data_IF_457552287407
#
_entry.id   IF_457552287407
#
_cell.length_a   1.000
_cell.length_b   1.000
_cell.length_c   1.000
_cell.angle_alpha   90.00
_cell.angle_beta   90.00
_cell.angle_gamma   90.00
#
_symmetry.space_group_name_H-M   'P 1'
#
loop_
_entity.id
_entity.type
_entity.pdbx_description
1 polymer ?
#
# COMPACT_ATOMS: atom_id res chain seq x y z
N UNK A 1 -7.05 -14.68 -10.29
CA UNK A 1 -6.45 -13.76 -9.96
C UNK A 1 -6.41 -13.11 -8.66
N UNK A 2 -5.73 -12.97 -7.84
CA UNK A 2 -6.03 -12.18 -6.26
C UNK A 2 -6.21 -10.87 -6.36
N UNK A 3 -6.98 -10.20 -5.28
CA UNK A 3 -7.58 -8.93 -5.26
C UNK A 3 -7.17 -8.95 -4.14
N UNK A 4 -7.09 -7.31 -3.67
CA UNK A 4 -7.27 -6.38 -2.68
C UNK A 4 -8.09 -6.83 -1.61
N UNK A 5 -9.70 -6.85 -2.33
CA UNK A 5 -10.65 -7.82 -1.36
C UNK A 5 -10.36 -8.82 -0.62
N UNK A 6 -9.74 -9.88 -1.18
CA UNK A 6 -9.64 -11.37 -0.79
C UNK A 6 -8.81 -11.32 1.05
N UNK A 7 -7.76 -10.00 0.35
CA UNK A 7 -6.90 -10.01 1.44
C UNK A 7 -7.61 -9.27 2.74
N UNK A 8 -8.33 -8.32 2.48
CA UNK A 8 -9.04 -7.16 3.63
C UNK A 8 -9.80 -7.96 3.97
N UNK A 9 -10.68 -9.26 3.41
CA UNK A 9 -11.30 -10.33 4.13
C UNK A 9 -11.07 -10.79 5.39
N UNK A 10 -9.52 -10.95 5.49
CA UNK A 10 -8.94 -11.32 6.29
C UNK A 10 -8.80 -10.12 7.23
N UNK A 11 -7.92 -9.11 6.81
CA UNK A 11 -7.10 -8.39 7.51
C UNK A 11 -8.13 -7.10 7.53
N UNK A 12 -8.07 -6.66 9.16
CA UNK A 12 -8.87 -5.02 8.79
C UNK A 12 -8.09 -3.79 8.04
N UNK A 13 -7.37 -3.57 7.67
CA UNK A 13 -6.86 -2.81 6.55
C UNK A 13 -5.18 -3.33 6.22
N UNK A 14 -4.48 -3.34 5.40
CA UNK A 14 -3.52 -3.12 5.09
C UNK A 14 -2.68 -2.43 4.28
N UNK A 15 -1.16 -1.94 3.91
CA UNK A 15 -0.37 -1.05 3.10
C UNK A 15 -0.14 -1.74 1.91
N UNK A 16 0.09 -0.85 0.58
CA UNK A 16 0.24 -1.52 -0.50
C UNK A 16 1.30 -0.40 -1.15
N UNK A 17 2.47 -1.02 -1.28
CA UNK A 17 3.92 -0.81 -2.27
C UNK A 17 3.34 -0.72 -3.56
N UNK A 18 3.65 0.53 -4.23
CA UNK A 18 3.75 0.68 -5.52
C UNK A 18 4.99 0.82 -6.19
N UNK A 19 5.72 0.08 -7.11
CA UNK A 19 7.26 0.69 -7.53
C UNK A 19 7.16 1.47 -8.84
N UNK A 20 6.36 2.24 -9.53
CA UNK A 20 5.81 3.23 -10.32
C UNK A 20 4.67 3.75 -9.92
N UNK A 21 4.37 5.04 -10.37
CA UNK A 21 2.90 5.94 -10.28
C UNK A 21 2.17 4.85 -11.08
N UNK A 22 2.73 4.71 -12.23
CA UNK A 22 1.98 4.17 -13.68
C UNK A 22 0.97 2.82 -13.11
N UNK A 23 2.35 2.36 -11.92
CA UNK A 23 1.27 0.78 -11.47
C UNK A 23 -0.09 1.40 -10.27
N UNK A 24 0.36 2.65 -9.46
CA UNK A 24 -0.49 3.06 -9.02
C UNK A 24 -2.12 3.49 -9.56
N UNK A 25 -1.47 3.79 -10.52
CA UNK A 25 -2.87 4.67 -11.39
C UNK A 25 -3.55 3.40 -11.94
N UNK A 26 -3.08 2.08 -12.24
CA UNK A 26 -3.34 1.30 -12.83
C UNK A 26 -4.28 0.55 -11.62
N UNK A 27 -3.89 0.76 -10.58
CA UNK A 27 -5.04 0.31 -9.35
C UNK A 27 -5.99 0.71 -8.97
N UNK A 28 -6.06 2.31 -9.24
CA UNK A 28 -7.12 3.13 -9.45
C UNK A 28 -7.74 3.20 -10.32
N UNK A 29 -7.69 2.85 -11.60
CA UNK A 29 -8.47 2.36 -12.36
C UNK A 29 -9.69 0.77 -12.10
N UNK A 30 -8.92 -0.34 -11.65
CA UNK A 30 -9.66 -1.07 -11.54
C UNK A 30 -10.31 -1.16 -10.04
N UNK A 31 -9.81 -0.34 -9.01
CA UNK A 31 -10.13 -0.89 -7.35
C UNK A 31 -11.48 -0.27 -7.47
N UNK A 32 -12.45 -0.93 -6.59
CA UNK A 32 -13.74 -0.44 -6.09
C UNK A 32 -13.67 0.21 -4.70
N UNK A 33 -12.41 0.83 -4.84
CA UNK A 33 -12.29 1.14 -3.08
C UNK A 33 -12.23 2.87 -2.99
N UNK A 34 -12.30 3.61 -1.95
CA UNK A 34 -12.43 4.87 -2.62
C UNK A 34 -11.47 5.72 -1.24
N UNK A 35 -11.15 6.71 -1.28
CA UNK A 35 -10.41 7.93 -0.83
C UNK A 35 -12.03 8.88 -0.24
N UNK A 36 -12.55 8.40 0.43
CA UNK A 36 -13.70 9.05 0.80
C UNK A 36 -14.70 9.53 -0.01
N UNK A 37 -14.92 11.00 -0.05
CA UNK A 37 -16.22 10.92 -0.86
C UNK A 37 -15.04 11.86 -1.96
N UNK A 38 -13.73 11.98 -2.22
CA UNK A 38 -13.09 12.22 -3.12
C UNK A 38 -13.28 11.91 -4.76
N UNK A 39 -13.58 12.36 -5.59
CA UNK A 39 -13.52 12.31 -7.13
C UNK A 39 -11.98 11.22 -7.80
N UNK A 40 -12.29 10.69 -8.44
CA UNK A 40 -11.07 9.60 -9.05
C UNK A 40 -10.08 10.21 -9.41
N UNK A 41 -10.45 11.78 -10.06
CA UNK A 41 -9.62 12.96 -10.87
C UNK A 41 -9.14 13.90 -10.10
N UNK A 42 -9.60 13.45 -8.90
CA UNK A 42 -8.51 14.54 -7.81
C UNK A 42 -7.30 13.16 -6.74
N UNK A 43 -7.11 12.22 -7.19
CA UNK A 43 -6.37 10.93 -6.41
C UNK A 43 -5.50 11.41 -6.80
N UNK A 44 -4.59 11.41 -5.81
CA UNK A 44 -3.13 11.62 -5.74
C UNK A 44 -2.34 10.28 -6.31
N UNK A 45 -1.31 10.44 -7.22
CA UNK A 45 -0.43 8.80 -7.35
C UNK A 45 0.58 9.31 -6.90
N UNK A 46 1.26 8.02 -6.06
CA UNK A 46 2.07 7.63 -5.04
C UNK A 46 2.81 6.38 -5.23
N UNK A 47 3.36 6.34 -4.00
CA UNK A 47 4.08 5.10 -3.84
C UNK A 47 3.33 4.22 -2.89
N UNK A 48 2.66 4.43 -1.96
CA UNK A 48 2.33 4.11 -0.95
C UNK A 48 1.04 4.12 -0.41
N UNK A 49 -0.01 3.08 0.01
CA UNK A 49 -1.89 3.72 -0.01
C UNK A 49 -1.78 2.79 1.30
N UNK A 50 -2.97 3.10 2.58
CA UNK A 50 -3.16 2.20 2.99
C UNK A 50 -4.73 2.17 2.48
N UNK A 51 -5.00 0.89 2.78
CA UNK A 51 -6.81 0.01 2.26
C UNK A 51 -7.33 -0.63 3.50
N UNK A 52 -8.77 -0.21 3.79
CA UNK A 52 -9.39 -0.58 4.84
C UNK A 52 -10.33 -1.66 4.66
N UNK A 53 -10.78 -2.09 5.00
CA UNK A 53 -11.74 -3.49 5.10
C UNK A 53 -13.18 -3.03 4.19
N UNK A 54 -13.38 -1.78 5.08
CA UNK A 54 -14.44 -0.75 4.81
C UNK A 54 -15.03 -0.04 3.47
N UNK A 55 -13.72 -0.79 2.51
CA UNK A 55 -13.62 0.07 1.11
C UNK A 55 -12.88 1.62 0.90
N UNK A 56 -12.32 1.92 2.32
CA UNK A 56 -11.79 2.83 2.55
C UNK A 56 -10.50 2.89 2.23
N UNK A 57 -9.55 3.94 1.64
CA UNK A 57 -8.42 3.96 1.24
C UNK A 57 -7.78 5.57 1.52
N UNK A 58 -6.45 5.79 2.45
CA UNK A 58 -5.89 6.36 3.11
C UNK A 58 -4.29 6.45 2.36
N UNK A 59 -4.07 8.22 1.88
CA UNK A 59 -2.61 8.21 1.87
C UNK A 59 -1.75 7.55 3.39
N UNK A 60 -0.73 7.03 2.88
CA UNK A 60 0.13 6.37 3.69
C UNK A 60 1.17 7.32 3.97
N UNK A 61 1.87 8.44 5.00
CA UNK A 61 3.98 8.65 4.66
C UNK A 61 4.59 7.81 5.02
N UNK A 62 5.23 8.45 3.83
CA UNK A 62 6.33 7.52 3.55
C UNK A 62 7.23 7.42 5.25
N UNK A 63 7.04 8.14 5.79
CA UNK A 63 7.98 8.43 7.22
C UNK A 63 7.11 7.29 7.95
N UNK A 64 5.65 6.83 7.94
CA UNK A 64 5.27 5.70 8.74
C UNK A 64 5.78 4.76 7.79
N UNK A 65 5.73 4.65 6.79
CA UNK A 65 5.74 3.56 5.99
C UNK A 65 7.43 2.97 6.17
N UNK A 66 8.29 3.49 6.37
CA UNK A 66 10.09 3.47 6.40
C UNK A 66 10.19 2.99 8.08
N UNK A 67 9.41 3.39 9.06
CA UNK A 67 9.06 3.47 10.08
C UNK A 67 8.61 1.79 10.87
N UNK A 68 7.88 1.52 10.14
CA UNK A 68 7.52 0.24 10.53
C UNK A 68 8.51 -0.90 10.17
N UNK A 69 9.39 -0.46 9.41
CA UNK A 69 10.00 -1.80 9.33
C UNK A 69 11.43 -2.02 10.49
N UNK A 70 10.97 -0.81 11.06
CA UNK A 70 11.96 -0.64 12.31
C UNK A 70 11.34 -1.19 13.88
N UNK A 71 10.60 -1.83 13.59
CA UNK A 71 9.24 -2.20 14.75
C UNK A 71 8.98 -3.71 14.37
N UNK A 72 8.65 -4.60 15.63
CA UNK A 72 8.31 -5.84 15.42
C UNK A 72 6.22 -5.88 16.03
N UNK A 73 5.96 -5.35 15.77
CA UNK A 73 4.76 -4.84 16.38
C UNK A 73 3.46 -5.04 15.39
N UNK A 74 3.06 -6.39 16.35
CA UNK A 74 1.46 -7.00 14.92
C UNK A 74 0.56 -6.37 14.84
N UNK A 75 0.53 -4.61 15.53
CA UNK A 75 -0.49 -3.71 15.51
C UNK A 75 -0.60 -3.67 13.87
N UNK A 76 1.03 -3.37 13.31
CA UNK A 76 1.31 -2.50 11.98
C UNK A 76 0.47 -3.56 10.81
N UNK A 77 0.01 -2.84 10.51
CA UNK A 77 -0.49 -3.80 9.40
C UNK A 77 0.39 -4.02 7.79
N UNK A 78 -0.26 -5.86 7.11
CA UNK A 78 0.58 -6.60 6.13
C UNK A 78 1.02 -5.00 4.92
N UNK A 79 2.34 -4.96 5.07
CA UNK A 79 2.83 -4.52 3.75
C UNK A 79 3.00 -5.28 2.60
N UNK A 80 2.42 -4.90 1.46
CA UNK A 80 2.25 -5.53 0.03
C UNK A 80 2.92 -4.91 -0.95
N UNK A 81 3.96 -5.78 -1.75
CA UNK A 81 4.60 -5.40 -3.10
C UNK A 81 2.96 -5.71 -3.89
N UNK A 82 2.35 -4.51 -3.91
CA UNK A 82 1.29 -4.93 -5.53
C UNK A 82 1.18 -5.21 -6.67
N UNK A 83 2.72 -5.44 -6.88
CA UNK A 83 3.68 -6.01 -8.38
C UNK A 83 3.36 -7.05 -8.08
N UNK A 84 4.09 -7.43 -7.22
CA UNK A 84 4.43 -9.10 -6.75
C UNK A 84 2.86 -9.37 -6.82
N UNK A 85 2.12 -8.88 -5.75
CA UNK A 85 0.38 -9.70 -5.50
C UNK A 85 -0.01 -9.89 -6.89
N UNK A 86 0.21 -8.86 -7.81
CA UNK A 86 -1.16 -9.12 -8.98
C UNK A 86 -0.01 -10.61 -10.22
N UNK A 87 0.81 -10.31 -9.96
CA UNK A 87 1.98 -11.36 -10.81
C UNK A 87 1.40 -12.88 -9.73
N UNK A 88 1.22 -12.59 -8.78
CA UNK A 88 0.67 -14.09 -8.40
C UNK A 88 2.25 -14.77 -7.57
N UNK A 89 3.18 -13.99 -7.37
CA UNK A 89 4.33 -14.49 -6.80
C UNK A 89 3.70 -14.28 -4.97
N UNK A 90 4.40 -15.72 -4.22
CA UNK A 90 4.23 -16.14 -2.67
C UNK A 90 5.03 -15.16 -2.23
N UNK A 91 5.68 -14.48 -1.88
CA UNK A 91 6.83 -13.52 -1.22
C UNK A 91 6.11 -11.97 -1.65
N UNK A 92 5.16 -11.80 -1.94
CA UNK A 92 4.67 -10.41 -2.10
C UNK A 92 4.29 -9.27 -1.20
N UNK A 93 5.28 -9.98 0.71
CA UNK A 93 5.29 -9.15 1.62
C UNK A 93 6.59 -8.59 1.65
N UNK A 94 6.27 -7.14 1.64
CA UNK A 94 7.88 -6.31 2.46
C UNK A 94 8.15 -6.54 3.48
N UNK A 95 9.42 -6.99 2.66
CA UNK A 95 10.21 -7.16 4.36
C UNK A 95 11.55 -5.92 4.29
N UNK A 96 11.45 -4.99 3.47
CA UNK A 96 12.34 -3.84 3.79
C UNK A 96 11.52 -2.76 2.75
N UNK A 97 11.59 -1.33 3.10
CA UNK A 97 11.01 0.08 2.87
C UNK A 97 11.12 -0.16 1.41
N UNK A 98 12.14 -0.23 0.71
CA UNK A 98 12.74 0.26 -0.63
C UNK A 98 12.27 2.20 -0.66
N UNK A 99 12.60 2.58 0.01
CA UNK A 99 12.88 3.43 -0.11
C UNK A 99 13.80 3.61 0.81
N UNK A 100 14.87 4.73 0.27
CA UNK A 100 16.25 5.20 1.02
C UNK A 100 15.85 6.34 1.81
N UNK A 101 16.17 6.26 3.35
CA UNK A 101 15.58 7.32 4.13
C UNK A 101 16.71 8.23 3.67
N UNK A 102 16.99 9.57 3.52
CA UNK A 102 17.97 10.90 2.91
C UNK A 102 18.44 10.69 4.65
N UNK A 103 19.64 10.12 5.07
CA UNK A 103 20.32 10.49 6.08
C UNK A 103 20.98 11.45 5.99
N UNK A 104 20.49 13.00 6.25
CA UNK A 104 21.06 13.60 6.27
C UNK A 104 22.32 14.07 7.83
N UNK A 105 23.22 13.69 7.19
CA UNK A 105 24.43 13.61 7.84
C UNK A 105 24.67 14.82 8.88
N UNK A 106 24.96 14.98 10.27
CA UNK A 106 24.79 15.75 11.19
C UNK A 106 26.47 16.85 10.96
#
# INVERSE_FOLDING_TARGET
>A
MHTIRDILSEEERVWLYFDTEELCRQFYEETDLRFGDLPKEKWQTGYVIGAHSDGTMGHLSLYVWCRSFSSDSPTIPKRIDYRKFINGESDYYCTESHFRAVVSAK
#
